data_IF_698000908871
#
_entry.id   IF_698000908871
#
_cell.length_a   1.000
_cell.length_b   1.000
_cell.length_c   1.000
_cell.angle_alpha   90.00
_cell.angle_beta   90.00
_cell.angle_gamma   90.00
#
_symmetry.space_group_name_H-M   'P 1'
#
loop_
_entity.id
_entity.type
_entity.pdbx_description
1 polymer ?
#
# COMPACT_ATOMS: atom_id res chain seq x y z
N UNK A 1 22.67 13.24 -35.19
CA UNK A 1 22.31 14.09 -36.82
C UNK A 1 22.98 15.36 -37.26
N UNK A 2 23.13 16.10 -36.87
CA UNK A 2 24.06 17.41 -37.24
C UNK A 2 25.58 17.13 -37.03
N UNK A 3 26.14 16.09 -36.29
CA UNK A 3 27.81 15.77 -36.13
C UNK A 3 27.81 14.71 -37.34
N UNK A 4 26.59 13.90 -37.73
CA UNK A 4 26.97 12.88 -38.38
C UNK A 4 27.29 13.21 -40.38
N UNK A 5 26.33 14.73 -40.30
CA UNK A 5 26.37 15.11 -41.85
C UNK A 5 27.30 15.82 -41.55
N UNK A 6 27.65 16.71 -40.40
CA UNK A 6 29.39 17.17 -40.73
C UNK A 6 30.83 16.19 -40.92
N UNK A 7 30.34 15.49 -40.29
CA UNK A 7 31.36 13.89 -40.49
C UNK A 7 31.22 13.41 -41.35
N UNK A 8 30.31 13.83 -42.56
CA UNK A 8 30.06 12.63 -44.02
C UNK A 8 29.79 11.21 -43.70
N UNK A 9 29.83 10.56 -42.73
CA UNK A 9 28.76 9.45 -42.12
C UNK A 9 28.18 9.03 -43.45
N UNK A 10 28.14 7.60 -44.09
CA UNK A 10 27.38 7.22 -44.98
C UNK A 10 26.54 5.71 -44.62
N UNK A 11 25.71 5.03 -45.12
CA UNK A 11 25.39 4.05 -44.72
C UNK A 11 24.82 3.32 -43.36
N UNK A 12 24.59 4.14 -42.83
CA UNK A 12 24.04 3.72 -41.42
C UNK A 12 22.63 3.37 -41.62
N UNK A 13 21.81 2.62 -41.13
CA UNK A 13 20.33 2.00 -41.26
C UNK A 13 20.03 2.57 -39.72
N UNK A 14 19.26 3.38 -39.98
CA UNK A 14 18.95 3.75 -38.68
C UNK A 14 17.28 3.16 -38.39
N UNK A 15 17.08 3.04 -36.88
CA UNK A 15 15.97 2.47 -36.50
C UNK A 15 15.64 3.21 -35.42
N UNK A 16 14.70 3.80 -35.63
CA UNK A 16 14.14 4.70 -34.71
C UNK A 16 12.83 4.46 -33.95
N UNK A 17 13.64 4.83 -32.94
CA UNK A 17 12.05 4.89 -31.71
C UNK A 17 10.61 5.32 -31.34
N UNK A 18 9.90 5.56 -30.92
CA UNK A 18 8.46 5.96 -31.27
C UNK A 18 8.83 7.75 -31.28
N UNK A 19 9.46 8.03 -30.42
CA UNK A 19 9.76 9.77 -30.25
C UNK A 19 9.97 10.51 -31.02
N UNK A 20 10.97 9.69 -32.11
CA UNK A 20 11.10 10.61 -33.36
C UNK A 20 11.04 9.71 -34.88
N UNK A 21 10.49 8.67 -34.88
CA UNK A 21 10.11 8.11 -35.77
C UNK A 21 9.08 8.64 -36.81
N UNK A 22 7.81 9.70 -35.90
CA UNK A 22 7.13 10.19 -36.42
C UNK A 22 7.17 11.55 -36.34
N UNK A 23 8.48 12.37 -35.77
CA UNK A 23 8.28 13.64 -35.60
C UNK A 23 8.44 14.45 -37.44
N UNK A 24 7.34 15.23 -37.81
CA UNK A 24 7.53 15.92 -38.82
C UNK A 24 8.91 16.71 -39.39
N UNK A 25 9.00 17.75 -38.49
CA UNK A 25 10.27 18.81 -38.23
C UNK A 25 11.91 18.12 -38.68
N UNK A 26 12.05 16.86 -37.74
CA UNK A 26 13.50 15.85 -37.69
C UNK A 26 13.28 15.77 -39.14
N UNK A 27 12.50 14.68 -39.92
CA UNK A 27 12.25 14.63 -41.39
C UNK A 27 12.40 15.55 -42.49
N UNK A 28 12.30 16.93 -41.94
CA UNK A 28 12.23 17.79 -42.97
C UNK A 28 14.03 18.54 -42.92
N UNK A 29 14.53 18.55 -41.52
CA UNK A 29 15.87 19.28 -41.39
C UNK A 29 16.96 17.61 -42.17
N UNK A 30 16.89 16.28 -41.96
CA UNK A 30 17.67 15.52 -42.24
C UNK A 30 16.87 14.33 -42.91
N UNK A 31 15.83 14.47 -43.84
CA UNK A 31 15.85 13.73 -45.24
C UNK A 31 16.25 12.63 -45.75
N UNK A 32 17.53 13.37 -46.38
CA UNK A 32 18.61 12.81 -46.45
C UNK A 32 19.32 11.51 -45.99
N UNK A 33 19.71 12.03 -44.85
CA UNK A 33 20.45 11.24 -43.75
C UNK A 33 19.33 9.98 -43.11
N UNK A 34 17.93 10.47 -42.88
CA UNK A 34 16.92 9.21 -42.66
C UNK A 34 16.37 8.47 -43.59
N UNK A 35 16.85 8.92 -44.77
CA UNK A 35 16.03 8.03 -45.81
C UNK A 35 16.27 6.19 -46.03
N UNK A 36 15.15 5.39 -45.23
CA UNK A 36 15.06 3.86 -45.11
C UNK A 36 15.46 3.82 -43.80
N UNK A 37 15.14 4.73 -43.25
CA UNK A 37 14.94 4.38 -41.56
C UNK A 37 13.64 3.62 -41.35
N UNK A 38 13.81 2.68 -40.72
CA UNK A 38 12.79 1.72 -39.84
C UNK A 38 12.05 2.39 -38.88
N UNK A 39 11.10 2.31 -38.26
CA UNK A 39 10.68 3.06 -36.77
C UNK A 39 9.65 2.56 -36.55
N UNK A 40 9.23 2.38 -35.22
CA UNK A 40 7.97 2.05 -34.56
C UNK A 40 7.22 3.56 -34.79
N UNK A 41 5.61 3.47 -34.92
CA UNK A 41 5.01 4.41 -35.30
C UNK A 41 3.47 3.40 -34.30
N UNK A 42 2.98 4.43 -33.48
CA UNK A 42 2.07 4.08 -32.64
C UNK A 42 0.86 3.89 -34.02
N UNK A 43 -0.20 3.04 -34.05
CA UNK A 43 -1.19 2.86 -35.27
C UNK A 43 -2.13 3.85 -34.40
N UNK A 44 -2.60 4.45 -35.87
CA UNK A 44 -3.38 5.69 -35.73
C UNK A 44 -4.51 4.94 -35.15
N UNK A 45 -5.63 5.27 -34.59
CA UNK A 45 -6.71 4.81 -34.88
C UNK A 45 -7.56 5.65 -35.63
N UNK A 46 -8.27 5.18 -36.24
CA UNK A 46 -9.27 5.77 -36.93
C UNK A 46 -10.59 6.80 -36.04
N UNK A 47 -10.79 6.53 -35.49
CA UNK A 47 -11.81 6.40 -34.59
C UNK A 47 -11.95 6.01 -32.98
N UNK A 48 -12.58 6.29 -32.16
CA UNK A 48 -12.73 5.60 -30.93
C UNK A 48 -14.35 5.73 -30.86
N UNK A 49 -14.39 4.47 -30.97
CA UNK A 49 -16.12 4.08 -30.82
C UNK A 49 -16.78 5.64 -29.16
N UNK A 50 -18.01 6.00 -29.83
CA UNK A 50 -18.37 6.52 -28.42
C UNK A 50 -18.39 7.80 -27.56
N UNK A 51 -16.59 7.96 -28.44
CA UNK A 51 -16.13 8.99 -27.62
C UNK A 51 -16.50 10.88 -28.39
N UNK A 52 -16.78 10.60 -30.17
CA UNK A 52 -17.62 11.69 -30.31
C UNK A 52 -19.11 12.14 -29.74
N UNK A 53 -19.76 11.21 -29.74
CA UNK A 53 -20.64 11.21 -29.11
C UNK A 53 -21.12 11.42 -27.70
N UNK A 54 -19.88 11.12 -26.85
CA UNK A 54 -20.07 11.18 -25.41
C UNK A 54 -19.55 13.24 -25.43
N UNK A 55 -17.83 13.91 -25.74
CA UNK A 55 -17.94 15.13 -26.13
C UNK A 55 -18.81 15.71 -26.89
N UNK A 56 -19.94 15.45 -27.45
CA UNK A 56 -21.20 16.41 -28.10
C UNK A 56 -22.61 16.58 -27.14
N UNK A 57 -22.06 15.57 -26.25
CA UNK A 57 -23.37 15.90 -24.92
C UNK A 57 -22.83 16.73 -23.83
N UNK A 58 -21.53 16.89 -23.58
CA UNK A 58 -20.82 17.85 -22.66
C UNK A 58 -21.67 18.88 -22.59
N UNK A 59 -21.94 19.85 -21.43
CA UNK A 59 -22.53 21.34 -21.18
C UNK A 59 -21.27 22.02 -21.68
N UNK A 60 -21.50 23.55 -22.27
CA UNK A 60 -20.50 24.61 -22.71
C UNK A 60 -19.39 25.22 -20.83
N UNK A 61 -20.30 25.06 -20.14
CA UNK A 61 -19.57 24.92 -18.60
C UNK A 61 -18.36 23.70 -18.06
N UNK A 62 -18.37 22.77 -18.54
CA UNK A 62 -17.37 21.64 -18.31
C UNK A 62 -16.47 21.90 -19.36
N UNK A 63 -16.10 22.36 -19.98
CA UNK A 63 -15.16 22.68 -21.48
C UNK A 63 -13.98 23.80 -21.05
N UNK A 64 -14.61 24.75 -19.76
CA UNK A 64 -13.11 25.41 -19.45
C UNK A 64 -12.96 24.95 -17.99
N UNK A 65 -12.99 23.93 -17.65
CA UNK A 65 -12.24 23.39 -16.61
C UNK A 65 -11.09 21.97 -17.36
N UNK A 66 -10.73 22.19 -18.76
CA UNK A 66 -9.62 21.31 -18.88
C UNK A 66 -9.41 22.19 -20.35
N UNK A 67 -7.91 22.65 -20.19
CA UNK A 67 -7.67 22.87 -21.46
C UNK A 67 -7.39 21.78 -22.73
N UNK A 68 -7.57 20.80 -22.21
CA UNK A 68 -7.51 19.61 -23.48
C UNK A 68 -8.64 19.67 -24.03
N UNK A 69 -10.22 20.03 -23.23
CA UNK A 69 -11.21 20.14 -23.75
C UNK A 69 -11.63 20.80 -24.70
N UNK A 70 -10.49 22.32 -24.79
CA UNK A 70 -10.77 23.27 -25.23
C UNK A 70 -9.59 23.23 -26.58
N UNK A 71 -8.97 23.13 -26.65
CA UNK A 71 -8.01 22.55 -27.75
C UNK A 71 -8.56 21.91 -28.70
N UNK A 72 -9.30 20.15 -28.43
CA UNK A 72 -10.03 19.63 -28.80
C UNK A 72 -11.15 20.09 -29.93
N UNK A 73 -11.84 20.82 -29.28
CA UNK A 73 -12.84 21.97 -29.84
C UNK A 73 -12.38 22.80 -30.79
N UNK A 74 -11.34 23.52 -30.32
CA UNK A 74 -11.15 24.64 -31.32
C UNK A 74 -10.36 23.17 -33.16
N UNK A 75 -9.80 22.10 -32.94
CA UNK A 75 -9.59 21.71 -33.99
C UNK A 75 -10.83 21.26 -34.64
N UNK A 76 -11.53 20.64 -33.98
CA UNK A 76 -13.02 20.01 -33.92
C UNK A 76 -13.62 20.82 -34.79
N UNK A 77 -14.10 22.04 -34.93
CA UNK A 77 -14.91 23.07 -34.97
C UNK A 77 -14.42 23.78 -35.80
N UNK A 78 -13.07 24.61 -35.91
CA UNK A 78 -12.24 24.72 -36.86
C UNK A 78 -12.36 26.36 -36.43
N UNK A 79 -13.05 26.77 -34.83
CA UNK A 79 -12.72 28.05 -34.23
C UNK A 79 -12.30 28.33 -33.41
N UNK A 80 -11.76 29.44 -32.75
CA UNK A 80 -11.12 29.28 -31.74
C UNK A 80 -12.24 30.02 -30.48
N UNK A 81 -12.02 29.33 -29.51
CA UNK A 81 -12.47 29.69 -28.11
C UNK A 81 -11.40 30.73 -27.12
N UNK A 82 -11.79 31.58 -26.77
CA UNK A 82 -11.46 33.25 -26.42
C UNK A 82 -9.93 33.09 -27.14
N UNK A 83 -10.05 33.20 -27.93
CA UNK A 83 -8.35 33.82 -29.03
C UNK A 83 -7.32 33.22 -28.47
N UNK A 84 -7.47 32.31 -27.86
CA UNK A 84 -5.90 31.17 -27.58
C UNK A 84 -4.77 30.86 -28.60
N UNK A 85 -3.76 31.20 -28.69
CA UNK A 85 -3.23 31.06 -29.86
C UNK A 85 -2.42 29.56 -29.08
N UNK A 86 -3.18 28.29 -29.43
CA UNK A 86 -2.60 27.17 -29.29
C UNK A 86 -1.85 26.51 -30.57
N UNK A 87 -0.77 26.37 -30.44
CA UNK A 87 -0.26 26.41 -31.93
C UNK A 87 0.68 24.69 -32.14
N UNK A 88 0.16 23.67 -30.82
CA UNK A 88 0.18 22.88 -31.13
C UNK A 88 -1.00 21.31 -31.07
N UNK A 89 -1.12 20.65 -32.49
CA UNK A 89 -2.03 20.16 -32.43
C UNK A 89 -1.56 18.79 -32.35
N UNK A 90 -2.15 18.32 -30.66
CA UNK A 90 -2.15 16.64 -30.07
C UNK A 90 -3.12 15.93 -30.86
N UNK A 91 -3.02 15.70 -32.06
CA UNK A 91 -3.56 14.89 -32.89
C UNK A 91 -4.14 13.30 -31.85
N UNK A 92 -5.20 13.18 -32.29
CA UNK A 92 -5.72 11.34 -31.61
C UNK A 92 -5.01 10.48 -30.83
N UNK A 93 -3.89 10.69 -31.23
CA UNK A 93 -2.86 9.42 -30.93
C UNK A 93 -2.64 9.84 -29.36
N UNK A 94 -2.68 10.42 -28.42
CA UNK A 94 -2.61 10.41 -26.82
C UNK A 94 -3.48 10.19 -26.14
N UNK A 95 -4.94 10.62 -26.87
CA UNK A 95 -5.63 10.03 -26.10
C UNK A 95 -6.21 8.45 -25.98
N UNK A 96 -5.96 8.26 -27.68
CA UNK A 96 -6.18 6.61 -28.19
C UNK A 96 -5.21 5.76 -27.19
N UNK A 97 -4.10 6.33 -26.56
CA UNK A 97 -3.19 5.72 -25.68
C UNK A 97 -3.76 5.79 -24.14
N UNK A 98 -4.33 6.70 -24.18
CA UNK A 98 -5.01 6.85 -22.90
C UNK A 98 -6.03 5.98 -22.75
N UNK A 99 -7.11 6.03 -23.55
CA UNK A 99 -8.27 4.96 -24.17
C UNK A 99 -7.75 3.60 -23.90
N UNK A 100 -6.61 2.76 -24.71
CA UNK A 100 -6.26 1.64 -24.52
C UNK A 100 -5.53 1.43 -23.52
N UNK A 101 -4.73 2.39 -22.20
CA UNK A 101 -4.03 2.08 -21.16
C UNK A 101 -5.35 1.83 -20.28
N UNK A 102 -7.01 2.44 -20.26
CA UNK A 102 -7.72 2.23 -19.18
C UNK A 102 -8.27 0.53 -19.67
N UNK A 103 -8.49 0.65 -20.64
CA UNK A 103 -9.18 -0.70 -21.66
C UNK A 103 -8.04 -1.86 -20.81
N UNK A 104 -6.88 -2.06 -20.99
CA UNK A 104 -6.05 -2.76 -21.26
C UNK A 104 -6.33 -3.29 -19.15
N UNK A 105 -5.99 -2.08 -18.61
CA UNK A 105 -6.20 -2.31 -17.09
C UNK A 105 -7.36 -2.78 -16.52
N UNK A 106 -8.61 -2.68 -17.32
CA UNK A 106 -9.85 -2.89 -16.96
C UNK A 106 -9.95 -4.52 -17.32
N UNK A 107 -9.01 -4.91 -18.48
CA UNK A 107 -9.24 -6.24 -18.62
C UNK A 107 -8.31 -7.24 -18.13
N UNK A 108 -7.36 -6.88 -17.43
CA UNK A 108 -5.97 -7.01 -17.05
C UNK A 108 -6.83 -7.78 -15.20
N UNK A 109 -7.60 -6.66 -14.62
CA UNK A 109 -7.74 -6.71 -13.72
C UNK A 109 -9.41 -8.15 -13.50
N UNK A 110 -10.10 -7.97 -14.96
CA UNK A 110 -10.90 -8.73 -14.88
C UNK A 110 -10.35 -10.08 -15.61
N UNK A 111 -9.28 -10.47 -16.12
CA UNK A 111 -8.64 -11.93 -16.08
C UNK A 111 -7.74 -11.75 -14.63
N UNK A 112 -7.82 -11.15 -13.75
CA UNK A 112 -7.00 -12.06 -12.57
C UNK A 112 -8.22 -11.60 -11.84
N UNK A 113 -9.46 -11.84 -11.50
CA UNK A 113 -10.82 -12.07 -10.82
C UNK A 113 -11.49 -12.96 -11.59
N UNK A 114 -11.08 -13.67 -12.78
CA UNK A 114 -11.86 -14.97 -13.37
C UNK A 114 -10.56 -16.19 -13.63
N UNK A 115 -9.78 -15.67 -12.80
CA UNK A 115 -8.41 -16.61 -12.73
C UNK A 115 -8.24 -18.02 -12.21
N UNK A 116 -8.34 -18.97 -13.13
CA UNK A 116 -8.07 -19.96 -12.96
C UNK A 116 -6.42 -21.08 -12.90
N UNK A 117 -6.04 -21.32 -11.75
CA UNK A 117 -4.73 -21.78 -11.72
C UNK A 117 -4.12 -22.77 -12.76
N UNK A 118 -3.29 -22.33 -13.50
CA UNK A 118 -2.64 -23.04 -14.59
C UNK A 118 -2.96 -22.48 -16.07
N UNK A 119 -3.75 -21.40 -16.18
CA UNK A 119 -4.48 -21.45 -17.51
C UNK A 119 -3.80 -20.11 -17.61
N UNK A 120 -2.96 -19.28 -17.75
CA UNK A 120 -2.42 -18.41 -18.32
C UNK A 120 -2.37 -17.85 -19.98
N UNK A 121 -2.52 -16.50 -20.31
CA UNK A 121 -2.43 -16.47 -21.09
C UNK A 121 -1.27 -16.69 -22.38
N UNK A 122 -0.01 -16.94 -21.45
CA UNK A 122 1.39 -16.83 -22.05
C UNK A 122 1.44 -18.68 -22.50
N UNK A 123 1.08 -18.51 -23.84
CA UNK A 123 1.31 -20.14 -24.56
C UNK A 123 2.54 -20.50 -24.28
N UNK A 124 3.99 -19.89 -23.89
CA UNK A 124 4.84 -19.82 -24.34
C UNK A 124 5.56 -20.22 -22.12
N UNK A 125 5.78 -20.85 -21.86
CA UNK A 125 6.52 -21.45 -20.58
C UNK A 125 7.79 -20.64 -20.64
N UNK A 126 7.92 -19.07 -19.99
CA UNK A 126 9.11 -18.93 -20.05
C UNK A 126 9.68 -18.72 -18.88
N UNK A 127 10.25 -20.45 -18.52
CA UNK A 127 11.20 -20.68 -16.85
C UNK A 127 12.30 -20.46 -17.42
N UNK A 128 13.22 -20.09 -16.56
CA UNK A 128 14.82 -20.34 -16.72
C UNK A 128 15.07 -22.10 -16.13
N UNK A 129 14.53 -22.32 -15.51
CA UNK A 129 14.41 -23.96 -14.87
C UNK A 129 13.22 -24.60 -14.65
N UNK A 130 13.01 -25.67 -14.59
CA UNK A 130 11.76 -26.20 -14.58
C UNK A 130 11.97 -26.86 -12.72
N UNK A 131 10.54 -27.25 -12.14
CA UNK A 131 10.32 -27.81 -11.42
C UNK A 131 10.22 -28.45 -10.75
N UNK A 132 11.46 -28.69 -9.74
CA UNK A 132 12.14 -29.77 -9.49
C UNK A 132 11.23 -31.19 -8.92
N UNK A 133 11.76 -32.66 -9.26
CA UNK A 133 10.98 -33.40 -9.03
C UNK A 133 10.60 -34.05 -7.38
N UNK A 134 10.21 -34.93 -7.31
CA UNK A 134 9.82 -35.21 -5.41
C UNK A 134 11.83 -35.80 -5.15
N UNK A 135 12.18 -35.74 -4.01
CA UNK A 135 13.37 -36.14 -3.49
C UNK A 135 14.35 -35.06 -4.11
N UNK A 136 14.45 -34.21 -4.88
CA UNK A 136 15.83 -33.06 -4.90
C UNK A 136 15.13 -31.88 -4.28
N UNK A 137 16.46 -31.12 -4.07
CA UNK A 137 16.46 -29.67 -3.24
C UNK A 137 16.48 -28.74 -4.63
N UNK A 138 16.23 -27.07 -4.21
CA UNK A 138 16.48 -26.36 -5.14
C UNK A 138 17.90 -25.69 -4.78
N UNK A 139 18.84 -25.48 -5.82
CA UNK A 139 20.40 -25.32 -5.63
C UNK A 139 20.23 -23.93 -6.82
N UNK A 140 20.39 -22.68 -5.98
CA UNK A 140 20.80 -21.51 -6.70
C UNK A 140 21.96 -21.29 -7.43
N UNK A 141 22.10 -20.84 -9.05
CA UNK A 141 23.32 -20.37 -9.24
C UNK A 141 23.66 -19.43 -8.86
N UNK A 142 25.00 -19.23 -8.48
CA UNK A 142 25.64 -17.92 -7.82
C UNK A 142 25.91 -17.15 -9.25
N UNK A 143 24.82 -16.12 -9.61
CA UNK A 143 25.36 -15.06 -10.55
C UNK A 143 24.48 -14.55 -11.53
N UNK A 144 23.43 -16.12 -11.33
CA UNK A 144 21.99 -15.63 -12.19
C UNK A 144 20.77 -15.21 -11.06
N UNK A 145 19.84 -14.83 -11.87
CA UNK A 145 18.55 -14.70 -11.65
C UNK A 145 18.09 -15.55 -11.00
N UNK A 146 17.13 -14.82 -9.54
CA UNK A 146 16.93 -15.71 -8.78
C UNK A 146 15.93 -17.23 -9.14
N UNK A 147 15.18 -17.12 -10.12
CA UNK A 147 14.60 -17.98 -10.88
C UNK A 147 14.92 -19.20 -11.65
N UNK A 148 16.62 -18.84 -12.12
CA UNK A 148 17.81 -19.84 -12.46
C UNK A 148 18.16 -20.98 -11.25
N UNK A 149 17.57 -21.75 -11.07
CA UNK A 149 18.46 -23.07 -10.17
C UNK A 149 18.43 -24.58 -10.69
N UNK A 150 19.70 -25.18 -9.78
CA UNK A 150 19.21 -26.40 -10.51
C UNK A 150 18.84 -27.32 -9.40
N UNK A 151 18.47 -28.87 -9.95
CA UNK A 151 17.78 -29.83 -8.63
C UNK A 151 18.86 -30.84 -8.23
N UNK A 152 19.30 -30.80 -7.27
CA UNK A 152 20.15 -31.47 -6.43
C UNK A 152 19.75 -32.46 -5.70
N UNK A 153 20.16 -33.67 -5.95
CA UNK A 153 19.95 -35.17 -4.74
C UNK A 153 20.61 -34.52 -3.57
N UNK A 154 19.88 -34.94 -2.41
CA UNK A 154 20.12 -35.07 -1.12
C UNK A 154 21.23 -35.89 -1.10
N UNK A 155 22.26 -34.70 -0.33
CA UNK A 155 23.24 -35.64 0.21
C UNK A 155 23.13 -35.24 1.81
N UNK A 156 23.60 -36.51 2.49
CA UNK A 156 23.13 -36.82 4.08
C UNK A 156 23.27 -35.90 5.18
N UNK A 157 23.45 -34.45 4.18
CA UNK A 157 23.70 -32.87 5.27
C UNK A 157 22.52 -32.51 5.21
N UNK A 158 21.94 -32.63 6.55
CA UNK A 158 20.34 -31.66 7.01
C UNK A 158 21.31 -30.93 7.23
N UNK A 159 21.02 -29.85 6.33
CA UNK A 159 21.53 -28.31 6.92
C UNK A 159 20.23 -27.51 7.30
N UNK A 160 20.59 -27.18 8.66
CA UNK A 160 19.39 -26.56 9.40
C UNK A 160 19.09 -25.10 8.71
N UNK A 161 17.32 -24.74 8.05
CA UNK A 161 16.95 -23.90 7.78
C UNK A 161 17.19 -22.12 8.80
N UNK A 162 17.49 -21.26 8.12
CA UNK A 162 17.55 -20.02 8.85
C UNK A 162 16.85 -19.56 9.84
N UNK A 163 16.67 -19.22 10.76
CA UNK A 163 15.81 -19.00 11.89
C UNK A 163 14.38 -18.36 10.79
N UNK A 164 14.08 -18.09 10.11
CA UNK A 164 13.28 -16.94 9.56
C UNK A 164 11.91 -17.79 8.59
N UNK A 165 12.74 -19.27 8.56
CA UNK A 165 12.26 -20.24 7.69
C UNK A 165 11.95 -21.58 8.12
N UNK A 166 10.57 -22.08 7.37
CA UNK A 166 10.42 -23.50 8.09
C UNK A 166 10.61 -24.28 7.13
N UNK A 167 11.43 -25.89 6.87
CA UNK A 167 10.86 -27.07 6.07
C UNK A 167 9.84 -27.15 5.89
N UNK A 168 9.65 -27.32 4.37
CA UNK A 168 8.78 -27.85 4.39
C UNK A 168 8.47 -29.39 4.47
N UNK A 169 7.21 -30.07 4.18
CA UNK A 169 6.25 -31.37 4.59
C UNK A 169 7.21 -32.36 3.86
N UNK A 170 7.74 -32.31 2.77
CA UNK A 170 8.55 -33.09 2.03
C UNK A 170 10.06 -32.76 2.69
N UNK A 171 10.54 -31.59 3.57
CA UNK A 171 12.17 -31.47 4.22
C UNK A 171 12.47 -31.44 3.11
N UNK A 172 12.41 -30.72 1.78
CA UNK A 172 13.18 -30.67 0.71
C UNK A 172 13.73 -29.07 0.55
N UNK A 173 12.76 -27.84 1.41
CA UNK A 173 12.50 -26.67 0.85
C UNK A 173 12.44 -25.76 2.36
N UNK A 174 13.42 -24.84 2.19
CA UNK A 174 12.60 -23.61 3.16
C UNK A 174 12.01 -22.81 2.56
N UNK A 175 11.01 -22.52 3.70
CA UNK A 175 10.02 -22.01 2.89
C UNK A 175 9.84 -20.78 4.21
N UNK A 176 9.15 -19.59 3.64
CA UNK A 176 9.26 -18.49 4.42
C UNK A 176 8.23 -19.03 5.38
N UNK A 177 9.04 -18.20 6.83
CA UNK A 177 7.89 -18.46 8.08
C UNK A 177 6.96 -17.14 7.30
N UNK A 178 5.43 -17.43 6.94
CA UNK A 178 4.33 -16.49 6.87
C UNK A 178 4.25 -15.69 8.13
N UNK A 179 4.24 -14.40 8.21
CA UNK A 179 3.65 -13.79 9.44
C UNK A 179 2.79 -13.81 9.54
N UNK A 180 1.47 -15.28 10.30
CA UNK A 180 0.14 -14.86 10.41
C UNK A 180 0.06 -13.69 11.00
N UNK A 181 -0.32 -12.78 10.32
CA UNK A 181 -1.51 -11.88 11.39
C UNK A 181 -2.62 -12.72 11.70
N UNK A 182 -2.40 -12.79 13.22
CA UNK A 182 -3.83 -12.90 13.82
C UNK A 182 -5.17 -12.46 12.96
N UNK A 183 -5.31 -13.29 12.33
CA UNK A 183 -6.77 -12.65 11.64
C UNK A 183 -8.26 -12.45 12.06
N UNK A 184 -8.96 -11.51 12.09
CA UNK A 184 -10.43 -11.28 12.59
C UNK A 184 -10.79 -12.21 12.19
N UNK A 185 -10.60 -12.77 11.22
CA UNK A 185 -11.68 -14.09 10.79
C UNK A 185 -11.29 -15.72 11.09
N UNK A 186 -10.12 -15.73 11.86
CA UNK A 186 -9.53 -16.79 12.84
C UNK A 186 -10.23 -17.08 14.22
N UNK A 187 -10.76 -18.21 14.55
CA UNK A 187 -11.05 -18.74 15.97
C UNK A 187 -10.43 -18.03 17.00
N UNK A 188 -9.83 -17.92 17.07
CA UNK A 188 -9.01 -17.00 18.24
C UNK A 188 -8.83 -15.69 18.45
N UNK A 189 -9.01 -15.25 16.92
CA UNK A 189 -8.87 -13.89 16.85
C UNK A 189 -10.23 -13.18 17.03
N UNK A 190 -11.34 -14.01 16.81
CA UNK A 190 -12.80 -13.99 17.13
C UNK A 190 -12.99 -14.02 18.16
N UNK A 191 -12.42 -15.11 18.94
CA UNK A 191 -12.45 -14.57 20.46
C UNK A 191 -11.89 -13.82 21.56
N UNK A 192 -10.94 -13.19 20.87
CA UNK A 192 -9.90 -12.24 21.74
C UNK A 192 -10.71 -11.03 21.27
N UNK A 193 -11.46 -10.63 19.70
CA UNK A 193 -12.20 -9.45 19.71
C UNK A 193 -13.36 -9.74 20.50
N UNK A 194 -14.20 -10.87 20.36
CA UNK A 194 -15.59 -10.69 21.39
C UNK A 194 -14.80 -10.47 22.89
N UNK A 195 -13.89 -11.17 23.57
CA UNK A 195 -13.72 -11.00 24.92
C UNK A 195 -13.21 -9.50 24.92
N UNK A 196 -12.50 -9.05 24.13
CA UNK A 196 -12.25 -7.12 24.27
C UNK A 196 -12.98 -6.35 24.23
N UNK A 197 -14.16 -6.23 23.07
CA UNK A 197 -15.67 -5.59 23.34
C UNK A 197 -16.34 -5.85 24.75
N UNK A 198 -16.46 -7.24 25.42
CA UNK A 198 -17.03 -7.29 26.09
C UNK A 198 -16.91 -6.80 27.24
N UNK A 199 -15.38 -6.92 27.62
CA UNK A 199 -14.23 -6.20 28.99
C UNK A 199 -14.45 -4.78 28.78
N UNK A 200 -14.20 -3.95 27.31
CA UNK A 200 -14.93 -2.90 27.30
C UNK A 200 -15.84 -2.05 27.63
N UNK A 201 -17.05 -2.94 26.94
CA UNK A 201 -18.70 -2.39 27.47
C UNK A 201 -18.58 -2.93 29.26
N UNK A 202 -18.15 -3.66 30.32
CA UNK A 202 -18.39 -3.94 31.61
C UNK A 202 -17.01 -2.58 32.30
N UNK A 203 -16.10 -2.33 31.53
CA UNK A 203 -15.33 -1.11 31.86
C UNK A 203 -15.84 -0.02 31.70
N UNK A 204 -16.51 0.33 30.54
CA UNK A 204 -17.61 1.37 30.71
C UNK A 204 -18.41 1.78 31.60
N UNK A 205 -19.22 0.81 31.86
CA UNK A 205 -20.47 0.47 32.57
C UNK A 205 -20.02 0.71 33.98
N UNK A 206 -19.08 0.26 34.45
CA UNK A 206 -19.11 0.25 35.53
C UNK A 206 -17.97 1.75 36.28
N UNK A 207 -17.35 2.69 35.15
CA UNK A 207 -16.50 3.77 34.78
C UNK A 207 -18.08 4.99 35.04
N UNK A 208 -19.01 4.61 34.28
CA UNK A 208 -20.22 5.20 34.55
C UNK A 208 -21.13 5.20 35.62
N UNK A 209 -21.07 4.08 36.42
CA UNK A 209 -21.85 4.08 37.54
C UNK A 209 -20.86 4.89 38.49
N UNK A 210 -19.75 4.48 38.60
CA UNK A 210 -18.82 5.42 39.35
C UNK A 210 -18.54 6.75 39.60
N UNK A 211 -18.70 7.41 38.39
CA UNK A 211 -18.83 8.85 37.73
C UNK A 211 -20.39 9.39 37.94
N UNK A 212 -21.36 8.66 37.81
CA UNK A 212 -22.63 8.64 38.18
C UNK A 212 -23.23 9.00 39.99
N UNK A 213 -22.10 7.90 40.79
CA UNK A 213 -22.28 7.82 42.75
C UNK A 213 -21.21 8.59 42.56
N UNK A 214 -20.33 9.41 42.17
CA UNK A 214 -18.95 10.26 42.95
C UNK A 214 -19.58 11.02 44.21
N UNK A 215 -20.61 11.03 44.60
CA UNK A 215 -21.11 11.11 45.95
C UNK A 215 -21.24 10.30 47.02
N UNK A 216 -21.29 9.39 46.26
CA UNK A 216 -21.62 8.17 47.41
C UNK A 216 -20.16 8.06 48.60
N UNK A 217 -20.23 7.97 49.66
CA UNK A 217 -19.72 7.89 50.77
C UNK A 217 -18.60 6.17 50.39
N UNK A 218 -19.06 5.22 49.85
CA UNK A 218 -17.98 3.91 49.26
C UNK A 218 -16.71 4.89 48.33
N UNK A 219 -17.56 5.24 47.07
CA UNK A 219 -16.06 5.97 46.43
C UNK A 219 -15.47 6.90 46.67
N UNK A 220 -15.87 7.99 47.81
CA UNK A 220 -15.28 9.05 48.40
C UNK A 220 -13.92 8.49 49.48
N UNK A 221 -14.28 7.14 50.16
CA UNK A 221 -13.72 6.42 51.10
C UNK A 221 -12.84 6.00 50.17
N UNK A 222 -12.67 5.09 48.92
CA UNK A 222 -11.98 4.75 48.29
C UNK A 222 -11.33 6.20 47.24
N UNK A 223 -10.17 5.61 47.38
CA UNK A 223 -9.18 7.12 46.54
C UNK A 223 -9.62 7.50 45.24
N UNK A 224 -10.97 8.46 45.41
CA UNK A 224 -11.62 8.56 44.10
C UNK A 224 -11.64 9.06 42.84
N UNK A 225 -10.16 9.55 42.81
CA UNK A 225 -9.57 10.11 41.43
C UNK A 225 -8.21 8.74 41.13
N UNK A 226 -7.78 7.71 41.90
CA UNK A 226 -7.18 6.86 41.79
C UNK A 226 -8.32 5.68 41.15
N UNK A 227 -9.18 5.66 41.90
CA UNK A 227 -10.29 4.39 40.82
C UNK A 227 -10.63 4.86 39.21
N UNK A 228 -10.97 6.26 39.62
CA UNK A 228 -11.65 6.40 37.85
C UNK A 228 -10.26 6.40 36.94
N UNK A 229 -8.73 6.81 37.46
CA UNK A 229 -7.83 6.69 36.68
C UNK A 229 -7.53 4.72 36.18
N UNK A 230 -7.63 4.16 37.13
CA UNK A 230 -7.74 2.53 36.78
C UNK A 230 -8.09 2.15 35.79
N UNK A 231 -9.65 2.56 36.25
CA UNK A 231 -10.96 2.43 35.52
C UNK A 231 -10.89 2.54 34.12
N UNK A 232 -10.09 4.08 33.89
CA UNK A 232 -10.13 4.53 32.33
C UNK A 232 -9.19 3.93 31.65
N UNK A 233 -7.63 3.53 32.45
CA UNK A 233 -6.84 2.61 31.97
C UNK A 233 -7.05 1.06 31.54
N UNK A 234 -8.08 0.62 32.03
CA UNK A 234 -8.52 -0.52 32.00
C UNK A 234 -9.62 -0.53 30.64
N UNK A 235 -10.20 0.31 30.45
CA UNK A 235 -11.09 0.59 29.17
C UNK A 235 -10.14 0.84 27.67
N UNK A 236 -9.37 1.68 28.15
CA UNK A 236 -8.24 1.91 27.25
C UNK A 236 -7.53 0.81 26.54
N UNK A 237 -6.83 -0.10 27.47
CA UNK A 237 -6.42 -1.03 27.03
C UNK A 237 -7.26 -2.14 25.69
N UNK A 238 -8.38 -2.40 26.46
CA UNK A 238 -9.30 -3.26 25.18
C UNK A 238 -9.39 -2.28 24.08
N UNK A 239 -9.84 -1.07 24.34
CA UNK A 239 -9.35 -0.72 22.77
C UNK A 239 -8.37 -0.61 21.95
N UNK A 240 -7.36 -0.53 22.68
CA UNK A 240 -5.81 -1.04 22.02
C UNK A 240 -5.76 -2.59 21.06
N UNK A 241 -6.44 -3.27 22.20
CA UNK A 241 -6.78 -4.94 21.51
C UNK A 241 -7.27 -5.06 20.35
N UNK A 242 -8.13 -4.11 20.26
CA UNK A 242 -9.12 -3.96 19.07
C UNK A 242 -8.65 -3.93 18.30
N UNK A 243 -7.91 -2.53 18.27
CA UNK A 243 -6.40 -1.33 17.36
C UNK A 243 -5.53 -2.62 16.66
N UNK A 244 -4.88 -3.46 17.54
CA UNK A 244 -3.84 -4.52 17.28
C UNK A 244 -4.75 -5.27 16.33
N UNK A 245 -5.44 -5.98 16.23
CA UNK A 245 -6.25 -6.96 15.24
C UNK A 245 -6.69 -6.46 14.13
N UNK A 246 -7.02 -4.95 13.94
CA UNK A 246 -7.47 -4.21 12.75
C UNK A 246 -6.21 -3.75 11.47
N UNK A 247 -5.33 -3.14 12.89
CA UNK A 247 -4.34 -2.68 11.81
C UNK A 247 -2.70 -3.00 11.80
N UNK A 248 -2.48 -4.13 12.72
CA UNK A 248 -1.45 -4.89 12.63
C UNK A 248 -0.26 -3.68 12.91
N UNK A 249 0.05 -2.77 13.14
CA UNK A 249 1.01 -1.74 13.67
C UNK A 249 1.46 -1.17 14.72
N UNK A 250 0.38 -2.15 15.92
CA UNK A 250 0.39 -1.73 17.03
C UNK A 250 0.82 -2.34 17.98
N UNK A 251 1.80 -3.55 17.98
CA UNK A 251 2.99 -4.28 18.64
C UNK A 251 3.67 -3.29 19.78
N UNK A 252 4.33 -2.55 19.64
CA UNK A 252 5.30 -1.47 20.52
C UNK A 252 4.34 -0.85 21.36
N UNK A 253 3.08 -0.08 20.45
CA UNK A 253 2.47 0.77 21.08
C UNK A 253 1.98 0.32 22.24
N UNK A 254 1.46 -1.18 22.08
CA UNK A 254 0.84 -1.67 22.95
C UNK A 254 1.53 -1.83 24.41
N UNK A 255 2.72 -2.35 23.85
CA UNK A 255 3.47 -2.60 24.97
C UNK A 255 4.16 -1.32 26.12
N UNK A 256 4.48 -0.53 25.00
CA UNK A 256 4.48 1.00 25.66
C UNK A 256 3.49 1.26 26.75
N UNK A 257 2.03 1.09 26.24
CA UNK A 257 0.80 1.66 26.83
C UNK A 257 0.63 0.87 28.17
N UNK A 258 0.78 -0.33 28.16
CA UNK A 258 1.48 -1.73 29.14
C UNK A 258 1.91 -1.30 30.09
N UNK A 259 3.40 -1.00 29.47
CA UNK A 259 4.42 -0.66 31.02
C UNK A 259 3.79 0.52 31.62
N UNK A 260 3.29 2.01 30.39
CA UNK A 260 2.90 2.80 31.15
C UNK A 260 1.35 2.90 32.10
N UNK A 261 0.56 1.69 31.91
CA UNK A 261 -0.08 1.48 33.37
C UNK A 261 0.22 0.87 34.62
N UNK A 262 1.09 -0.24 33.84
CA UNK A 262 2.19 -1.36 35.27
C UNK A 262 2.60 0.03 36.28
N UNK A 263 3.76 0.89 35.68
CA UNK A 263 4.24 2.01 36.43
C UNK A 263 3.33 2.84 36.87
N UNK A 264 2.44 3.06 36.39
CA UNK A 264 0.95 4.51 37.25
C UNK A 264 0.96 3.17 38.28
N UNK A 265 0.40 2.01 38.60
CA UNK A 265 -0.55 1.35 39.24
C UNK A 265 0.93 0.79 40.39
N UNK A 266 2.06 0.82 40.26
CA UNK A 266 3.08 0.37 40.92
C UNK A 266 3.43 1.85 41.54
N UNK A 267 3.69 3.06 41.06
CA UNK A 267 3.67 4.05 41.93
C UNK A 267 2.39 4.31 42.57
N UNK A 268 1.60 3.58 42.20
CA UNK A 268 0.14 4.46 43.37
C UNK A 268 -0.07 3.04 44.60
N UNK A 269 0.71 1.73 44.58
CA UNK A 269 0.75 1.21 45.74
C UNK A 269 1.81 1.90 46.40
N UNK A 270 2.93 2.30 45.78
CA UNK A 270 4.47 3.04 46.18
C UNK A 270 3.66 4.13 47.04
N UNK A 271 3.10 4.97 46.77
CA UNK A 271 2.43 6.15 47.32
C UNK A 271 1.82 5.98 49.03
N UNK A 272 1.31 4.51 48.94
CA UNK A 272 0.57 4.04 50.10
C UNK A 272 1.35 3.40 51.22
N UNK A 273 2.47 3.45 50.98
CA UNK A 273 3.62 3.14 51.56
C UNK A 273 4.20 4.46 52.39
N UNK A 274 4.16 4.51 54.18
CA UNK A 274 4.61 5.50 54.67
C UNK A 274 6.16 5.47 54.37
N UNK A 275 6.80 6.64 54.10
CA UNK A 275 8.21 7.16 54.09
C UNK A 275 8.63 7.15 52.57
N UNK A 276 7.82 7.27 51.38
CA UNK A 276 8.31 7.09 50.35
C UNK A 276 8.02 9.02 49.50
N UNK A 277 9.30 9.48 49.39
CA UNK A 277 9.53 10.57 48.96
C UNK A 277 8.87 11.19 47.32
N UNK A 278 7.80 10.11 46.59
CA UNK A 278 7.89 10.10 45.44
C UNK A 278 6.19 10.70 45.23
N UNK A 279 5.86 11.22 45.89
CA UNK A 279 4.22 11.55 46.15
C UNK A 279 4.91 13.15 46.19
N UNK A 280 5.84 13.80 45.61
CA UNK A 280 6.31 15.08 45.66
C UNK A 280 6.39 15.38 43.91
N UNK A 281 6.80 14.40 43.21
CA UNK A 281 7.31 13.90 41.92
C UNK A 281 5.96 13.89 40.98
N UNK A 282 5.33 12.71 41.46
CA UNK A 282 4.03 12.19 41.00
C UNK A 282 2.70 12.82 41.13
N UNK A 283 2.17 13.78 41.06
CA UNK A 283 1.23 14.59 41.05
C UNK A 283 -0.15 13.95 40.34
N UNK A 284 -0.97 14.06 40.89
CA UNK A 284 -2.62 13.81 40.24
C UNK A 284 -2.21 14.21 38.50
N UNK A 285 -1.82 16.01 38.46
CA UNK A 285 -1.39 16.39 37.05
C UNK A 285 -0.99 16.04 36.01
N UNK A 286 0.34 15.11 36.93
CA UNK A 286 1.11 14.13 35.92
C UNK A 286 0.40 13.20 35.35
N UNK A 287 -0.52 12.30 36.20
CA UNK A 287 -1.23 10.89 35.68
C UNK A 287 -2.17 11.96 34.86
N UNK A 288 -2.87 12.69 34.99
CA UNK A 288 -3.69 13.30 33.76
C UNK A 288 -2.79 13.58 32.45
N UNK A 289 -2.11 14.10 32.50
CA UNK A 289 -1.03 14.35 31.48
C UNK A 289 -0.73 13.08 30.83
N UNK A 290 -0.39 12.37 31.29
CA UNK A 290 0.30 10.67 31.10
C UNK A 290 -0.63 10.06 29.98
N UNK A 291 -2.02 10.26 31.01
CA UNK A 291 -3.51 9.42 29.74
C UNK A 291 -3.70 10.30 29.08
N UNK A 292 -3.56 11.52 28.32
CA UNK A 292 -4.13 12.55 27.49
C UNK A 292 -2.64 12.15 26.33
N UNK A 293 -1.83 12.22 26.87
CA UNK A 293 -1.09 12.39 26.01
C UNK A 293 -0.98 10.32 24.75
N UNK A 294 -1.02 9.98 25.62
CA UNK A 294 -1.15 8.46 25.30
C UNK A 294 -2.73 8.20 24.37
N UNK A 295 -3.77 9.01 24.97
CA UNK A 295 -4.86 8.79 24.37
C UNK A 295 -4.95 9.71 22.99
N UNK A 296 -4.15 10.77 22.53
CA UNK A 296 -4.29 11.71 21.72
C UNK A 296 -3.02 10.69 20.67
N UNK A 297 -2.11 10.47 20.99
CA UNK A 297 -0.92 9.40 20.22
C UNK A 297 -1.91 8.32 19.65
N UNK A 298 -3.02 7.43 20.32
CA UNK A 298 -3.51 6.77 19.72
C UNK A 298 -4.62 7.22 18.38
N UNK A 299 -5.29 8.01 18.90
CA UNK A 299 -5.98 8.45 17.93
C UNK A 299 -5.58 9.00 16.93
N UNK A 300 -4.44 9.87 16.78
CA UNK A 300 -4.10 10.08 15.33
C UNK A 300 -3.47 9.20 15.11
N UNK A 301 -2.85 7.53 15.89
CA UNK A 301 -2.40 6.75 14.92
C UNK A 301 -3.36 5.71 14.33
N UNK A 302 -4.44 5.57 14.79
CA UNK A 302 -5.69 5.18 14.28
C UNK A 302 -6.20 6.13 13.20
N UNK A 303 -6.01 7.21 13.01
CA UNK A 303 -6.59 8.34 12.11
C UNK A 303 -5.95 7.80 10.89
N UNK A 304 -4.90 7.64 10.66
CA UNK A 304 -3.68 7.77 9.72
C UNK A 304 -3.08 6.20 8.95
#
# INVERSE_FOLDING_TARGET
MRAIRQRNITGIQWIAGEAWATVKSLWEEFGDLLSGTLGFGIRRAKEIPGLKQHLSRLRRSNLQDSAFLTEFWEESLNCRLNGSVNTHSHMLRVSYNVYKAVYLVAHALQRMSDCEAGQGPFAVRSVCSESCPPGKRVARRKGKPVCCFDCVTYSLDCTRCPEDMWPNDMRNLCHQKNVEFLSYQEPMGMVLCAGSVLGACLSLLVLVMFYKHRATPVVRANNMELSFFLLLFMATCFLIGLLFIAFGISFALCISCLLAKTVVVLMAFRATLPGSGVMKWFGPSQQRASVLVCTVVQVKIALN
#
